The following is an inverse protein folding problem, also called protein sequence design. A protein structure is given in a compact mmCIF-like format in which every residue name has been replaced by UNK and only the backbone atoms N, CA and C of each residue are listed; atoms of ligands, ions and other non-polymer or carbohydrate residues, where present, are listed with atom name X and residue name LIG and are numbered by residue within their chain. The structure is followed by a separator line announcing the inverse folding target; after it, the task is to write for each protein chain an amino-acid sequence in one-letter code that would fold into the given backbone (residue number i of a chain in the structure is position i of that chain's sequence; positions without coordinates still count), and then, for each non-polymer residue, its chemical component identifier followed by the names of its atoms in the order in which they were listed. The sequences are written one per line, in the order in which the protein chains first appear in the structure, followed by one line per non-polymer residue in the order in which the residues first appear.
data_IF_583039740266
#
_entry.id   IF_583039740266
#
_cell.length_a   1.000
_cell.length_b   1.000
_cell.length_c   1.000
_cell.angle_alpha   90.00
_cell.angle_beta   90.00
_cell.angle_gamma   90.00
#
_symmetry.space_group_name_H-M   'P 1'
#
loop_
_entity.id
_entity.type
_entity.pdbx_description
1 polymer ?
#
# COMPACT_ATOMS: atom_id res chain seq x y z
N UNK A 1 16.18 0.34 -14.31
CA UNK A 1 15.80 1.40 -14.11
C UNK A 1 13.97 1.10 -14.80
N UNK A 2 13.75 0.45 -15.88
CA UNK A 2 12.28 1.13 -16.60
C UNK A 2 11.72 0.26 -15.96
N UNK A 3 11.99 -1.20 -15.38
CA UNK A 3 11.08 -1.76 -14.50
C UNK A 3 10.73 -1.95 -13.30
N UNK A 4 11.75 -0.90 -12.15
CA UNK A 4 11.50 0.05 -11.45
C UNK A 4 10.13 1.13 -11.00
N UNK A 5 10.69 1.51 -12.96
CA UNK A 5 9.09 2.61 -12.72
C UNK A 5 8.22 2.55 -13.12
N UNK A 6 8.22 1.23 -13.68
CA UNK A 6 6.60 0.23 -13.62
C UNK A 6 6.02 0.28 -12.41
N UNK A 7 7.11 -0.58 -11.80
CA UNK A 7 6.23 -0.40 -10.37
C UNK A 7 5.68 0.86 -9.60
N UNK A 8 7.00 1.33 -9.90
CA UNK A 8 6.15 2.61 -9.06
C UNK A 8 4.88 3.31 -9.80
N UNK A 9 4.63 3.20 -10.93
CA UNK A 9 3.35 3.87 -11.68
C UNK A 9 2.21 2.40 -11.38
N UNK A 10 2.19 1.21 -11.14
CA UNK A 10 1.68 0.39 -10.37
C UNK A 10 0.99 0.96 -9.14
N UNK A 11 2.07 1.44 -8.12
CA UNK A 11 1.34 2.16 -7.12
C UNK A 11 0.88 3.30 -7.09
N UNK A 12 1.23 4.08 -8.14
CA UNK A 12 -0.06 5.24 -8.07
C UNK A 12 -1.19 4.58 -8.10
N UNK A 13 -1.15 3.89 -9.65
CA UNK A 13 -2.77 3.38 -9.75
C UNK A 13 -3.71 2.77 -8.34
N UNK A 14 -2.48 1.98 -7.66
CA UNK A 14 -3.10 1.13 -6.36
C UNK A 14 -3.91 1.95 -5.12
N UNK A 15 -2.89 3.06 -5.22
CA UNK A 15 -3.43 4.25 -4.25
C UNK A 15 -4.73 4.95 -5.07
N UNK A 16 -5.27 5.41 -5.91
CA UNK A 16 -6.13 6.02 -6.29
C UNK A 16 -7.28 4.79 -6.38
N UNK A 17 -7.38 3.57 -6.53
CA UNK A 17 -8.09 2.77 -6.75
C UNK A 17 -8.70 2.66 -5.53
N UNK A 18 -7.78 2.59 -4.44
CA UNK A 18 -7.74 1.92 -2.79
C UNK A 18 -8.32 3.23 -2.00
N UNK A 19 -8.64 4.72 -2.37
CA UNK A 19 -9.27 5.77 -2.21
C UNK A 19 -10.54 5.71 -2.47
N UNK A 20 -10.77 5.81 -4.37
CA UNK A 20 -11.91 5.75 -4.80
C UNK A 20 -13.07 4.30 -4.23
N UNK A 21 -12.12 3.34 -3.56
CA UNK A 21 -12.96 2.10 -3.15
C UNK A 21 -13.39 2.59 -1.51
N UNK A 22 -12.56 3.02 -0.75
CA UNK A 22 -12.38 3.71 0.54
C UNK A 22 -13.57 4.54 0.75
N UNK A 23 -13.73 5.58 -0.42
CA UNK A 23 -14.73 7.05 -0.63
C UNK A 23 -16.29 6.09 -0.84
N UNK A 24 -16.53 4.66 -1.68
CA UNK A 24 -17.31 4.25 -1.71
C UNK A 24 -18.33 3.49 -0.75
N UNK A 25 -16.89 3.06 0.18
CA UNK A 25 -17.60 1.96 1.78
C UNK A 25 -17.74 3.04 2.56
N UNK A 26 -17.40 4.64 2.90
CA UNK A 26 -17.72 5.69 3.33
C UNK A 26 -18.91 6.41 3.21
N UNK A 27 -19.28 6.10 1.93
CA UNK A 27 -20.60 6.44 1.40
C UNK A 27 -21.95 6.35 2.12
N UNK A 28 -21.45 4.62 1.42
CA UNK A 28 -22.46 3.57 1.84
C UNK A 28 -22.51 3.38 3.67
N UNK A 29 -21.53 3.32 4.33
CA UNK A 29 -21.68 3.28 5.69
C UNK A 29 -22.70 4.18 6.30
N UNK A 30 -22.75 5.93 5.54
CA UNK A 30 -23.09 6.75 6.19
C UNK A 30 -24.71 6.82 5.45
N UNK A 31 -25.00 5.83 4.58
CA UNK A 31 -26.82 5.34 3.99
C UNK A 31 -27.32 4.75 4.72
N UNK A 32 -26.42 3.69 5.65
CA UNK A 32 -26.89 2.57 6.29
C UNK A 32 -27.37 2.09 7.67
N UNK A 33 -27.00 3.76 8.46
CA UNK A 33 -27.14 3.77 9.36
C UNK A 33 -26.99 2.91 10.79
N UNK A 34 -27.09 1.59 10.66
CA UNK A 34 -27.30 0.39 11.46
C UNK A 34 -25.92 -0.20 11.06
N UNK A 35 -25.06 -0.47 9.98
CA UNK A 35 -24.10 -1.41 9.83
C UNK A 35 -22.72 -1.10 9.75
N UNK A 36 -22.90 0.88 10.22
CA UNK A 36 -21.79 1.81 9.94
C UNK A 36 -20.24 0.89 10.59
N UNK A 37 -20.47 0.49 11.50
CA UNK A 37 -19.23 -0.20 12.85
C UNK A 37 -18.24 -0.76 11.68
N UNK A 38 -18.74 -2.12 10.82
CA UNK A 38 -18.19 -3.05 10.14
C UNK A 38 -17.72 -2.40 9.25
N UNK A 39 -18.44 -1.57 8.67
CA UNK A 39 -18.10 -0.49 7.31
C UNK A 39 -17.50 -0.17 7.36
N UNK A 40 -17.24 0.96 8.39
CA UNK A 40 -16.15 1.97 9.13
C UNK A 40 -14.62 1.21 9.24
N UNK A 41 -14.61 -0.42 9.59
CA UNK A 41 -13.41 -0.49 9.53
C UNK A 41 -12.78 -1.02 8.52
N UNK A 42 -13.64 -1.73 7.71
CA UNK A 42 -13.60 -1.81 5.96
C UNK A 42 -12.46 -0.38 5.54
N UNK A 43 -13.13 0.74 5.98
CA UNK A 43 -12.90 2.08 5.38
C UNK A 43 -11.60 2.53 5.63
N UNK A 44 -11.30 2.32 7.28
CA UNK A 44 -10.14 2.47 7.47
C UNK A 44 -9.06 1.29 6.90
N UNK A 45 -9.37 0.24 6.79
CA UNK A 45 -8.40 -0.91 6.29
C UNK A 45 -7.99 -0.42 4.60
N UNK A 46 -9.11 0.35 3.74
CA UNK A 46 -8.54 0.66 2.48
C UNK A 46 -7.90 1.73 2.43
N UNK A 47 -8.14 2.31 3.40
CA UNK A 47 -7.20 3.78 3.41
C UNK A 47 -5.81 3.95 3.94
N UNK A 48 -5.65 2.61 5.18
CA UNK A 48 -4.58 2.50 5.77
C UNK A 48 -3.63 1.73 4.31
N UNK A 49 -4.37 0.83 3.46
CA UNK A 49 -3.73 0.29 2.17
C UNK A 49 -3.25 1.50 1.54
N UNK A 50 -4.12 2.28 0.99
CA UNK A 50 -3.31 4.02 -0.03
C UNK A 50 -2.33 4.31 0.75
N UNK A 51 -2.50 4.67 2.30
CA UNK A 51 -1.31 5.42 3.10
C UNK A 51 -0.05 4.32 2.49
N UNK A 52 -0.16 3.11 2.95
CA UNK A 52 1.10 2.25 3.13
C UNK A 52 1.71 2.62 1.42
N UNK A 53 1.14 2.04 0.74
CA UNK A 53 1.39 2.26 -1.08
C UNK A 53 1.84 3.73 -0.91
N UNK A 54 1.49 4.82 -0.86
CA UNK A 54 1.87 5.90 -0.53
C UNK A 54 3.09 5.97 -0.24
N UNK A 55 3.50 5.54 1.10
CA UNK A 55 5.06 6.17 1.70
C UNK A 55 5.83 4.84 0.76
N UNK A 56 5.40 3.50 0.67
CA UNK A 56 6.29 2.72 -0.39
C UNK A 56 6.74 3.28 -1.47
N UNK A 57 5.97 3.70 -2.16
CA UNK A 57 6.36 4.33 -3.76
C UNK A 57 7.18 5.72 -3.16
N UNK A 58 7.02 6.70 -2.23
CA UNK A 58 7.93 7.73 -1.92
C UNK A 58 9.46 7.18 -1.60
N UNK A 59 9.20 6.23 -0.97
CA UNK A 59 10.38 5.58 0.10
C UNK A 59 11.60 4.90 -1.18
N UNK A 60 10.67 4.18 -1.75
CA UNK A 60 11.39 3.09 -3.23
C UNK A 60 11.86 4.42 -3.87
N UNK A 61 10.59 5.67 -4.84
CA UNK A 61 11.40 6.49 -5.28
C UNK A 61 12.86 7.37 -4.83
N UNK A 62 12.96 7.87 -3.54
CA UNK A 62 14.07 8.18 -2.76
C UNK A 62 15.47 7.63 -3.04
N UNK A 63 15.28 6.30 -2.83
CA UNK A 63 16.15 5.04 -2.69
C UNK A 63 16.99 4.84 -4.09
N UNK A 64 15.95 4.61 -5.07
CA UNK A 64 16.38 4.65 -6.14
C UNK A 64 17.42 6.02 -6.55
N UNK A 65 16.83 7.33 -6.33
CA UNK A 65 17.61 8.14 -6.54
C UNK A 65 18.65 8.49 -5.95
N UNK A 66 18.92 8.30 -4.59
CA UNK A 66 19.77 8.05 -3.68
C UNK A 66 20.90 7.06 -3.82
N UNK A 67 20.76 5.97 -4.30
CA UNK A 67 21.43 4.63 -4.37
C UNK A 67 21.30 3.65 -5.70
N UNK A 68 21.22 4.68 -6.65
CA UNK A 68 20.96 3.73 -8.10
C UNK A 68 21.88 2.29 -8.69
N UNK A 69 23.06 2.07 -7.54
CA UNK A 69 23.87 1.37 -8.01
C UNK A 69 23.23 -0.11 -6.57
N UNK A 70 22.40 0.22 -6.52
CA UNK A 70 22.03 -0.72 -4.74
C UNK A 70 22.16 -1.66 -4.74
N UNK A 71 22.47 -2.81 -4.07
CA UNK A 71 22.34 -4.55 -4.45
C UNK A 71 21.11 -4.71 -4.15
N UNK A 72 19.75 -4.41 -3.44
CA UNK A 72 18.52 -4.08 -3.71
C UNK A 72 17.84 -4.26 -4.70
N UNK A 73 18.13 -2.76 -5.14
CA UNK A 73 17.57 -2.69 -6.77
C UNK A 73 18.06 -3.98 -7.59
N UNK A 74 19.13 -4.35 -7.36
CA UNK A 74 19.68 -5.49 -8.68
C UNK A 74 18.98 -6.86 -8.26
N UNK A 75 18.77 -6.93 -6.92
CA UNK A 75 18.30 -7.70 -6.70
C UNK A 75 17.07 -7.99 -7.20
N UNK A 76 16.33 -7.05 -6.79
CA UNK A 76 14.57 -6.85 -7.19
C UNK A 76 14.29 -6.93 -8.53
N UNK A 77 15.40 -6.36 -9.75
CA UNK A 77 15.42 -6.72 -10.99
C UNK A 77 15.47 -8.11 -11.58
N UNK A 78 16.85 -8.65 -11.10
CA UNK A 78 16.96 -10.08 -11.46
C UNK A 78 16.33 -10.83 -11.03
N UNK A 79 15.70 -10.70 -10.39
CA UNK A 79 14.62 -12.00 -9.74
C UNK A 79 12.96 -11.49 -10.03
N UNK A 80 12.68 -10.90 -11.41
CA UNK A 80 11.42 -10.10 -12.11
C UNK A 80 10.50 -9.87 -10.73
N UNK A 81 11.31 -9.31 -9.51
CA UNK A 81 9.88 -9.06 -8.74
C UNK A 81 8.98 -7.67 -8.89
N UNK A 82 9.45 -6.94 -9.78
CA UNK A 82 8.72 -6.14 -10.26
C UNK A 82 7.73 -6.46 -11.19
N UNK A 83 7.80 -7.77 -12.02
CA UNK A 83 6.72 -8.13 -12.63
C UNK A 83 5.71 -9.12 -11.78
N UNK A 84 6.01 -9.81 -10.88
CA UNK A 84 5.47 -10.52 -10.54
C UNK A 84 4.42 -9.19 -9.61
N UNK A 85 5.10 -8.72 -8.83
CA UNK A 85 3.95 -7.13 -8.56
C UNK A 85 3.45 -6.26 -9.11
N UNK A 86 3.84 -5.99 -10.56
CA UNK A 86 3.41 -5.20 -11.55
C UNK A 86 1.97 -6.65 -11.99
N UNK A 87 1.85 -7.50 -11.83
CA UNK A 87 0.45 -8.72 -12.47
C UNK A 87 -0.21 -8.81 -11.19
N UNK A 88 0.02 -8.65 -9.61
CA UNK A 88 -0.93 -8.59 -8.44
C UNK A 88 -1.58 -7.15 -8.27
N UNK A 89 -0.36 -5.93 -8.93
CA UNK A 89 -1.31 -4.96 -8.92
C UNK A 89 -2.36 -4.75 -9.86
N UNK A 90 -2.27 -5.25 -11.10
CA UNK A 90 -3.04 -5.27 -12.01
C UNK A 90 -4.35 -6.12 -11.41
N UNK A 91 -4.06 -6.85 -10.86
CA UNK A 91 -5.37 -8.12 -10.39
C UNK A 91 -5.91 -7.43 -8.95
N UNK A 92 -4.97 -6.67 -8.32
CA UNK A 92 -5.60 -5.67 -6.96
C UNK A 92 -6.45 -4.46 -7.46
N UNK A 93 -6.36 -3.86 -8.46
CA UNK A 93 -6.74 -2.44 -8.91
C UNK A 93 -7.64 -3.01 -9.84
N UNK A 94 -7.80 -4.07 -10.73
CA UNK A 94 -9.39 -4.57 -11.35
C UNK A 94 -10.40 -5.26 -10.53
N UNK A 95 -10.02 -5.82 -9.22
CA UNK A 95 -10.68 -6.09 -7.79
C UNK A 95 -11.46 -4.77 -7.64
N UNK A 96 -10.67 -3.90 -7.14
CA UNK A 96 -11.24 -2.50 -6.35
C UNK A 96 -11.62 -2.32 -7.25
N UNK A 97 -12.02 -1.67 -8.60
CA UNK A 97 -12.32 -1.04 -9.38
C UNK A 97 -13.99 -2.07 -9.76
N UNK A 98 -14.28 -2.93 -9.50
CA UNK A 98 -15.10 -4.09 -9.40
C UNK A 98 -16.12 -3.81 -8.74
N UNK A 99 -15.07 -4.20 -6.77
CA UNK A 99 -15.91 -3.69 -6.63
C UNK A 99 -16.66 -2.77 -5.78
N UNK A 100 -15.55 -1.50 -6.70
CA UNK A 100 -16.16 -0.24 -6.44
C UNK A 100 -17.63 0.29 -7.20
N UNK A 101 -17.31 -0.46 -8.77
CA UNK A 101 -18.71 -0.54 -9.34
C UNK A 101 -19.70 -1.13 -8.47
N UNK A 102 -19.31 -2.19 -7.96
CA UNK A 102 -20.32 -2.73 -7.13
C UNK A 102 -21.06 -1.84 -5.98
N UNK A 103 -20.43 -1.37 -5.57
CA UNK A 103 -21.06 -0.33 -4.35
C UNK A 103 -21.71 0.51 -5.23
N UNK A 104 -21.05 1.44 -5.76
CA UNK A 104 -22.03 2.16 -6.58
C UNK A 104 -23.43 1.63 -7.02
N UNK A 105 -23.58 0.59 -8.18
CA UNK A 105 -24.76 -0.13 -8.32
C UNK A 105 -25.84 -0.43 -6.86
N UNK A 106 -25.34 -1.03 -5.68
CA UNK A 106 -26.12 -1.02 -4.78
C UNK A 106 -26.66 -0.06 -3.79
N UNK A 107 -25.74 0.95 -3.89
CA UNK A 107 -25.96 2.56 -3.56
C UNK A 107 -27.28 3.64 -4.56
N UNK A 108 -27.35 2.84 -5.84
CA UNK A 108 -28.66 3.49 -6.63
C UNK A 108 -29.78 3.36 -5.86
N UNK A 109 -30.41 2.06 -5.37
CA UNK A 109 -31.49 2.06 -4.22
C UNK A 109 -31.51 2.88 -2.69
N UNK A 110 -32.63 3.83 -2.79
CA UNK A 110 -32.07 4.26 -1.16
C UNK A 110 -32.86 3.95 -0.28
N UNK A 111 -34.30 2.78 -0.26
CA UNK A 111 -34.35 2.12 0.70
C UNK A 111 -33.77 0.56 1.24
N UNK A 112 -33.75 1.40 2.94
CA UNK A 112 -32.41 0.59 3.78
C UNK A 112 -32.83 -0.55 3.57
N UNK A 113 -34.06 -1.21 4.19
CA UNK A 113 -34.43 -2.62 3.50
C UNK A 113 -33.88 -3.42 2.68
N UNK A 114 -33.54 -2.68 1.63
CA UNK A 114 -33.68 -3.31 -0.15
C UNK A 114 -31.80 -2.99 0.05
N UNK A 115 -31.56 -1.95 0.49
CA UNK A 115 -29.80 -1.80 0.74
C UNK A 115 -29.33 -2.70 1.95
N UNK A 116 -30.05 -3.13 2.66
CA UNK A 116 -29.38 -4.36 3.70
C UNK A 116 -29.49 -5.87 3.32
N UNK A 117 -30.50 -6.22 2.27
CA UNK A 117 -30.36 -7.24 1.82
C UNK A 117 -29.25 -7.74 0.67
N UNK A 118 -29.15 -6.46 -0.33
CA UNK A 118 -27.91 -6.31 -1.12
C UNK A 118 -26.67 -6.61 -0.51
N UNK A 119 -26.61 -5.42 0.75
CA UNK A 119 -25.30 -5.92 1.43
C UNK A 119 -24.91 -7.49 1.79
N UNK A 120 -26.00 -7.76 2.40
CA UNK A 120 -25.88 -8.98 2.81
C UNK A 120 -25.28 -10.38 2.09
N UNK A 121 -25.81 -10.47 0.62
CA UNK A 121 -25.63 -11.05 -0.76
C UNK A 121 -24.24 -10.59 -1.17
N UNK A 122 -23.95 -9.09 -1.51
CA UNK A 122 -22.73 -8.80 -1.81
C UNK A 122 -21.47 -8.72 -1.17
N UNK A 123 -21.77 -8.55 0.34
CA UNK A 123 -20.66 -8.51 0.62
C UNK A 123 -19.29 -8.86 1.09
N UNK A 124 -19.28 -10.40 0.48
CA UNK A 124 -18.06 -11.60 0.37
C UNK A 124 -17.35 -10.64 -1.03
N UNK A 125 -18.06 -10.43 -2.01
CA UNK A 125 -17.77 -10.46 -3.22
C UNK A 125 -17.02 -8.81 -2.79
N UNK A 126 -17.56 -8.07 -2.21
CA UNK A 126 -16.95 -6.82 -2.13
C UNK A 126 -15.48 -6.47 -0.72
N UNK A 127 -15.80 -7.40 -0.30
CA UNK A 127 -14.52 -7.39 0.67
C UNK A 127 -13.56 -8.35 0.62
N UNK A 128 -13.64 -9.50 -0.33
CA UNK A 128 -12.81 -10.00 -1.42
C UNK A 128 -11.52 -9.48 -1.46
N UNK A 129 -11.23 -8.33 -2.43
CA UNK A 129 -10.18 -7.48 -2.23
C UNK A 129 -9.12 -7.29 -1.64
N UNK A 130 -10.03 -7.47 0.05
CA UNK A 130 -9.09 -6.36 0.96
C UNK A 130 -8.17 -7.74 1.28
N UNK A 131 -7.98 -9.40 1.30
CA UNK A 131 -6.99 -9.80 1.95
C UNK A 131 -5.38 -10.02 0.55
N UNK A 132 -5.93 -9.37 -0.52
CA UNK A 132 -4.68 -9.08 -1.51
C UNK A 132 -4.42 -7.82 -1.30
N UNK A 133 -5.06 -7.21 -1.06
CA UNK A 133 -4.50 -5.78 -0.72
C UNK A 133 -3.58 -5.75 0.29
N UNK A 134 -3.88 -6.79 1.60
CA UNK A 134 -2.94 -6.70 2.65
C UNK A 134 -1.43 -7.88 2.36
N UNK A 135 -1.60 -8.54 1.47
CA UNK A 135 -0.55 -9.10 0.81
C UNK A 135 0.02 -8.86 0.22
N UNK A 136 -0.52 -7.63 -1.23
CA UNK A 136 0.31 -6.93 -1.50
C UNK A 136 1.07 -5.38 -0.80
N UNK A 137 0.11 -4.90 0.46
CA UNK A 137 0.81 -4.30 1.83
C UNK A 137 2.14 -4.82 1.88
N UNK A 138 2.29 -6.14 2.11
CA UNK A 138 3.40 -6.75 3.27
C UNK A 138 4.02 -6.79 1.99
N UNK A 139 4.45 -7.21 0.76
CA UNK A 139 5.08 -7.71 0.16
C UNK A 139 5.93 -5.89 -0.29
N UNK A 140 5.29 -4.96 -0.65
CA UNK A 140 5.79 -3.68 -0.53
C UNK A 140 6.51 -3.09 0.68
N UNK A 141 5.72 -3.68 1.72
CA UNK A 141 6.52 -2.98 3.33
C UNK A 141 7.73 -3.75 3.57
N UNK A 142 7.76 -5.21 2.81
CA UNK A 142 9.13 -5.80 2.91
C UNK A 142 9.96 -5.48 2.19
N UNK A 143 10.03 -4.84 0.57
CA UNK A 143 11.24 -3.89 -0.35
C UNK A 143 11.34 -2.82 0.46
N UNK A 144 10.51 -2.33 0.78
CA UNK A 144 10.81 -1.08 1.45
C UNK A 144 11.17 -1.31 3.08
N UNK A 145 11.56 -2.02 3.64
CA UNK A 145 12.26 -2.36 4.95
C UNK A 145 13.82 -2.27 4.41
N UNK A 146 13.96 -3.94 3.26
CA UNK A 146 15.32 -3.99 2.52
C UNK A 146 15.57 -2.88 2.01
N UNK A 147 15.06 -1.87 1.49
CA UNK A 147 16.22 -0.86 0.93
C UNK A 147 16.35 0.39 1.82
N UNK A 148 15.01 0.41 3.20
CA UNK A 148 15.55 0.96 4.16
C UNK A 148 17.07 0.56 4.82
N UNK A 149 17.21 -0.52 5.15
CA UNK A 149 18.24 -1.36 5.96
C UNK A 149 19.54 -1.33 4.84
N UNK A 150 19.53 -1.39 3.26
CA UNK A 150 20.67 -1.42 2.92
C UNK A 150 21.29 0.16 3.40
N UNK A 151 20.32 1.38 3.28
CA UNK A 151 20.53 2.82 3.43
C UNK A 151 21.14 2.89 4.35
N UNK A 152 20.67 2.40 5.60
CA UNK A 152 21.29 2.50 6.83
C UNK A 152 22.62 1.83 6.97
N UNK A 153 22.99 0.87 6.15
CA UNK A 153 24.14 -0.18 6.57
C UNK A 153 25.21 1.08 5.32
N UNK A 154 24.80 1.43 3.92
CA UNK A 154 25.68 2.16 3.36
C UNK A 154 26.05 3.72 4.13
N UNK A 155 25.06 4.19 4.62
CA UNK A 155 25.39 5.44 5.75
C UNK A 155 26.28 5.62 6.64
N UNK A 156 26.33 4.09 7.36
CA UNK A 156 27.16 3.46 8.42
C UNK A 156 28.49 3.51 8.04
N UNK A 157 28.74 2.85 6.57
CA UNK A 157 29.87 2.69 6.09
C UNK A 157 30.82 3.72 5.12
N UNK A 158 30.06 4.89 5.35
CA UNK A 158 30.33 6.30 4.78
C UNK A 158 30.49 7.26 5.70
N UNK A 159 30.31 6.85 7.14
CA UNK A 159 30.19 7.68 8.04
C UNK A 159 31.92 8.39 8.47
N UNK A 160 32.57 9.27 8.68
CA UNK A 160 33.75 9.49 9.03
C UNK A 160 34.25 8.73 10.35
N UNK A 161 35.36 8.34 10.37
CA UNK A 161 36.03 7.57 11.97
C UNK A 161 35.74 8.78 13.16
N UNK A 162 35.80 9.91 12.88
CA UNK A 162 35.60 10.84 14.04
C UNK A 162 34.21 11.04 14.65
N UNK A 163 32.96 10.49 14.29
CA UNK A 163 31.86 10.69 14.28
C UNK A 163 31.73 9.89 15.40
N UNK A 164 31.85 8.81 15.27
CA UNK A 164 32.07 7.82 16.57
C UNK A 164 33.04 7.62 17.91
N UNK A 165 34.09 8.48 17.78
CA UNK A 165 35.25 8.95 18.42
C UNK A 165 34.48 10.17 19.70
N UNK A 166 33.59 11.40 18.88
CA UNK A 166 32.94 11.83 19.37
C UNK A 166 32.00 11.65 20.15
N UNK A 167 31.23 10.37 19.72
CA UNK A 167 30.19 9.71 20.76
C UNK A 167 30.27 8.93 21.98
N UNK A 168 31.61 8.34 21.76
CA UNK A 168 32.51 7.51 22.61
C UNK A 168 32.93 8.36 23.83
N UNK A 169 33.76 9.78 23.05
CA UNK A 169 33.80 10.61 23.82
C UNK A 169 32.75 11.43 25.03
N UNK A 170 31.52 11.76 24.12
CA UNK A 170 30.58 12.13 25.26
C UNK A 170 30.04 11.45 26.42
N UNK A 171 29.97 9.92 26.30
CA UNK A 171 29.20 9.10 26.97
C UNK A 171 30.19 8.81 27.87
N UNK A 172 31.47 8.99 27.73
CA UNK A 172 32.77 8.61 29.06
C UNK A 172 32.72 9.94 29.80
N UNK A 173 32.06 11.40 29.75
CA UNK A 173 32.16 12.54 30.44
C UNK A 173 31.01 12.81 30.82
N UNK A 174 29.71 12.00 30.64
CA UNK A 174 28.47 11.77 31.92
C UNK A 174 28.88 10.81 32.68
#
# INVERSE_FOLDING_TARGET
MAEILGVIAAMIQLVEFGDKFATQLRRFSHFSNSRAQQVEQHVVQAENFSISISVARFSLMRHCKKYPQSPVLRYISSRKLCDGLDENAEAVSDRLYDATNRMKKLMRTKLSLVLFFKWFYYKDMILLPFAEMESLKTCLLLLMTSAILESFIAERREAPADSYERIAKLDEEM
#
